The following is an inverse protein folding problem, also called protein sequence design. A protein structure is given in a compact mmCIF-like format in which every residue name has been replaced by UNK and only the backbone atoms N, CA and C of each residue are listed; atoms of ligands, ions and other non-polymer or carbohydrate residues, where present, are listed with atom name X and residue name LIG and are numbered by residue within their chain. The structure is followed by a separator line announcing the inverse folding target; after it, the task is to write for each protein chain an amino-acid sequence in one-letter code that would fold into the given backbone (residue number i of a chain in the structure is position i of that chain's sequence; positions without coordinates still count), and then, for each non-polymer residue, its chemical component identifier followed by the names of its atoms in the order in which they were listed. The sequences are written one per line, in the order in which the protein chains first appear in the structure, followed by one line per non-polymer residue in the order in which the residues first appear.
data_IF_665254582891
#
_entry.id   IF_665254582891
#
_cell.length_a   1.000
_cell.length_b   1.000
_cell.length_c   1.000
_cell.angle_alpha   90.00
_cell.angle_beta   90.00
_cell.angle_gamma   90.00
#
_symmetry.space_group_name_H-M   'P 1'
#
loop_
_entity.id
_entity.type
_entity.pdbx_description
1 polymer ?
#
# COMPACT_ATOMS: atom_id res chain seq x y z
N UNK A 1 19.13 -2.14 -6.78
CA UNK A 1 19.07 -2.19 -5.16
C UNK A 1 19.65 -3.30 -4.66
N UNK A 2 20.35 -3.24 -3.56
CA UNK A 2 20.99 -3.82 -3.25
C UNK A 2 20.20 -4.77 -2.00
N UNK A 3 20.22 -5.52 -1.79
CA UNK A 3 19.80 -6.16 0.12
C UNK A 3 19.52 -4.88 0.68
N UNK A 4 20.82 -4.82 1.19
CA UNK A 4 21.26 -3.76 1.96
C UNK A 4 19.95 -2.53 1.99
N UNK A 5 19.60 -1.83 1.14
CA UNK A 5 18.80 -0.47 0.67
C UNK A 5 17.72 -0.90 0.86
N UNK A 6 17.51 -2.47 0.64
CA UNK A 6 15.95 -3.04 0.97
C UNK A 6 16.08 -2.88 2.09
N UNK A 7 16.51 -3.74 3.06
CA UNK A 7 16.43 -3.99 4.39
C UNK A 7 16.90 -2.25 5.24
N UNK A 8 17.56 -0.90 4.74
CA UNK A 8 17.33 0.35 5.44
C UNK A 8 15.70 0.52 4.65
N UNK A 9 15.06 0.48 3.71
CA UNK A 9 13.86 0.76 3.87
C UNK A 9 12.78 0.61 4.59
N UNK A 10 13.26 -1.10 4.60
CA UNK A 10 11.68 -1.71 5.59
C UNK A 10 12.11 -0.37 6.66
N UNK A 11 13.63 -0.71 7.27
CA UNK A 11 13.39 0.05 8.48
C UNK A 11 12.92 1.24 9.00
N UNK A 12 13.32 2.08 7.84
CA UNK A 12 12.79 3.72 7.58
C UNK A 12 11.53 3.54 7.89
N UNK A 13 10.80 2.81 6.80
CA UNK A 13 9.26 3.05 6.96
C UNK A 13 9.24 2.01 8.28
N UNK A 14 9.34 1.16 9.13
CA UNK A 14 8.93 0.85 10.71
C UNK A 14 9.09 2.04 11.41
N UNK A 15 10.40 2.55 11.57
CA UNK A 15 10.67 4.18 12.16
C UNK A 15 8.88 4.80 11.83
N UNK A 16 9.20 5.12 10.73
CA UNK A 16 7.79 5.96 10.28
C UNK A 16 6.86 5.87 11.27
N UNK A 17 6.24 4.29 10.36
CA UNK A 17 4.79 3.56 11.53
C UNK A 17 5.14 4.08 12.85
N UNK A 18 5.84 3.69 13.22
CA UNK A 18 5.78 3.53 15.27
C UNK A 18 6.13 4.95 15.62
N UNK A 19 6.31 6.10 15.20
CA UNK A 19 6.94 7.35 15.38
C UNK A 19 5.65 7.88 14.89
N UNK A 20 5.40 7.87 14.07
CA UNK A 20 4.01 8.23 13.42
C UNK A 20 4.47 9.68 12.66
N UNK A 21 5.45 9.46 12.13
CA UNK A 21 6.08 11.09 11.08
C UNK A 21 5.37 10.50 9.84
N UNK A 22 5.32 11.74 9.15
CA UNK A 22 4.71 11.55 7.75
C UNK A 22 6.06 10.98 6.82
N UNK A 23 5.46 10.43 5.90
CA UNK A 23 6.78 9.89 5.36
C UNK A 23 7.24 11.01 3.79
N UNK A 24 8.75 10.88 3.69
CA UNK A 24 8.94 12.28 2.94
C UNK A 24 8.77 11.22 1.14
N UNK A 25 8.74 12.45 0.67
CA UNK A 25 8.90 12.11 -0.83
C UNK A 25 9.89 11.17 -1.37
N UNK A 26 11.56 10.85 -0.56
CA UNK A 26 12.46 9.96 -0.86
C UNK A 26 12.45 8.49 -0.05
N UNK A 27 11.70 8.62 1.24
CA UNK A 27 10.67 7.18 1.38
C UNK A 27 9.76 6.92 0.56
N UNK A 28 8.70 7.55 0.09
CA UNK A 28 7.84 7.19 -1.44
C UNK A 28 8.79 6.57 -2.41
N UNK A 29 9.30 7.03 -3.16
CA UNK A 29 10.43 6.84 -4.08
C UNK A 29 11.21 5.38 -3.64
N UNK A 30 11.89 5.30 -2.68
CA UNK A 30 12.47 4.50 -2.02
C UNK A 30 11.51 2.91 -2.08
N UNK A 31 10.37 2.69 -1.50
CA UNK A 31 9.12 2.41 -1.18
C UNK A 31 9.11 1.77 -2.75
N UNK A 32 8.50 2.55 -3.82
CA UNK A 32 8.41 2.41 -5.09
C UNK A 32 9.13 1.22 -5.71
N UNK A 33 10.63 1.51 -5.34
CA UNK A 33 11.63 0.57 -5.84
C UNK A 33 11.37 -0.53 -5.48
N UNK A 34 11.26 -0.77 -3.45
CA UNK A 34 10.88 -1.94 -3.12
C UNK A 34 9.67 -2.68 -3.84
N UNK A 35 8.70 -2.31 -4.13
CA UNK A 35 6.95 -2.24 -4.65
C UNK A 35 7.69 -3.25 -6.01
N UNK A 36 8.15 -2.99 -7.16
CA UNK A 36 8.43 -3.46 -8.57
C UNK A 36 9.56 -4.59 -7.89
N UNK A 37 10.07 -5.16 -7.02
CA UNK A 37 11.22 -5.63 -6.72
C UNK A 37 10.50 -7.20 -5.93
N UNK A 38 11.59 -8.16 -5.64
CA UNK A 38 11.50 -9.43 -5.69
C UNK A 38 10.79 -9.38 -4.19
N UNK A 39 11.39 -7.73 -3.46
CA UNK A 39 11.54 -8.20 -2.07
C UNK A 39 10.17 -7.24 -1.39
N UNK A 40 8.89 -6.99 -2.62
CA UNK A 40 7.68 -6.74 -2.28
C UNK A 40 7.24 -7.08 -0.94
N UNK A 41 6.97 -8.59 -1.33
CA UNK A 41 5.78 -8.96 -0.06
C UNK A 41 6.42 -8.62 1.08
N UNK A 42 7.99 -8.13 1.68
CA UNK A 42 8.31 -7.80 2.96
C UNK A 42 7.51 -6.70 3.45
N UNK A 43 7.40 -5.53 2.34
CA UNK A 43 6.40 -4.11 2.86
C UNK A 43 5.39 -4.58 3.84
N UNK A 44 4.28 -5.35 3.64
CA UNK A 44 3.47 -5.87 4.10
C UNK A 44 4.00 -6.54 5.97
N UNK A 45 5.34 -7.05 5.84
CA UNK A 45 5.64 -7.55 6.86
C UNK A 45 5.94 -6.11 7.77
N UNK A 46 6.08 -4.95 7.53
CA UNK A 46 6.30 -3.53 8.34
C UNK A 46 5.21 -3.31 9.16
N UNK A 47 3.56 -4.00 8.77
CA UNK A 47 2.95 -4.07 9.42
C UNK A 47 2.61 -4.48 10.41
N UNK A 48 3.70 -5.60 10.85
CA UNK A 48 3.32 -6.24 11.95
C UNK A 48 2.98 -5.53 13.48
N UNK A 49 1.79 -5.72 13.77
CA UNK A 49 0.87 -5.45 15.05
C UNK A 49 0.44 -3.74 15.08
N UNK A 50 0.41 -3.06 13.75
CA UNK A 50 0.00 -1.72 13.43
C UNK A 50 -0.89 -1.58 12.08
N UNK A 51 -1.63 -2.88 11.71
CA UNK A 51 -2.07 -2.82 10.60
C UNK A 51 -2.78 -1.54 9.82
N UNK A 52 -3.88 -0.98 11.08
CA UNK A 52 -4.62 0.05 10.73
C UNK A 52 -3.41 1.27 10.43
N UNK A 53 -2.43 1.51 11.23
CA UNK A 53 -1.71 2.40 11.18
C UNK A 53 -0.45 1.89 9.85
N UNK A 54 -0.56 1.26 9.30
CA UNK A 54 0.09 0.98 7.62
C UNK A 54 -0.46 1.14 7.01
N UNK A 55 -2.23 1.43 6.23
CA UNK A 55 -2.88 1.32 6.26
C UNK A 55 -2.35 2.89 5.13
N UNK A 56 -2.67 3.60 6.57
CA UNK A 56 -2.72 5.06 6.33
C UNK A 56 -1.47 5.47 6.43
N UNK A 57 -0.18 4.99 6.41
CA UNK A 57 1.16 5.13 5.95
C UNK A 57 1.02 4.88 4.50
N UNK A 58 0.72 3.72 4.00
CA UNK A 58 0.93 3.13 2.58
C UNK A 58 0.46 4.49 1.71
N UNK A 59 -1.19 4.42 2.08
CA UNK A 59 -1.83 5.66 1.28
C UNK A 59 -1.58 7.08 1.29
N UNK A 60 -0.52 7.09 2.33
CA UNK A 60 -0.02 8.62 2.21
C UNK A 60 1.41 8.79 1.34
N UNK A 61 1.78 7.35 0.81
CA UNK A 61 2.97 6.72 0.18
C UNK A 61 2.51 7.22 -1.32
N UNK A 62 1.64 6.36 -1.45
CA UNK A 62 0.47 6.65 -2.49
C UNK A 62 0.63 7.65 -3.32
N UNK A 63 0.00 8.57 -2.34
CA UNK A 63 -0.15 10.13 -2.68
C UNK A 63 1.08 10.73 -2.91
N UNK A 64 2.10 10.51 -2.00
CA UNK A 64 3.42 10.74 -2.52
C UNK A 64 4.00 10.69 -4.07
N UNK A 65 3.86 9.14 -4.13
CA UNK A 65 4.01 8.68 -5.53
C UNK A 65 3.32 9.55 -7.01
N UNK A 66 2.51 10.57 -6.44
CA UNK A 66 1.56 11.00 -7.71
C UNK A 66 0.80 10.57 -8.84
N UNK A 67 1.23 11.04 -10.07
CA UNK A 67 0.36 9.99 -11.37
C UNK A 67 1.57 9.42 -11.80
N UNK A 68 2.49 8.92 -11.04
CA UNK A 68 2.89 7.26 -11.50
C UNK A 68 1.99 6.19 -11.28
N UNK A 69 2.33 5.37 -12.04
CA UNK A 69 1.66 4.14 -12.15
C UNK A 69 1.94 3.28 -11.23
N UNK A 70 2.93 2.95 -10.18
CA UNK A 70 3.29 2.12 -9.39
C UNK A 70 2.67 2.69 -8.15
N UNK A 71 2.14 3.50 -8.02
CA UNK A 71 0.98 4.28 -6.69
C UNK A 71 -0.57 3.41 -6.50
N UNK A 72 -0.29 2.74 -7.65
CA UNK A 72 -1.77 1.96 -7.83
C UNK A 72 -1.68 0.57 -6.95
N UNK A 73 -0.15 0.30 -7.12
CA UNK A 73 0.69 -0.91 -5.98
C UNK A 73 0.68 -0.23 -4.46
N UNK A 74 0.76 0.78 -4.37
CA UNK A 74 0.95 1.20 -2.83
C UNK A 74 -0.50 0.88 -2.58
N UNK A 75 -1.71 1.65 -3.20
CA UNK A 75 -3.04 2.43 -2.83
C UNK A 75 -3.38 0.21 -2.59
N UNK A 76 -2.97 -0.44 -3.03
CA UNK A 76 -3.39 -2.45 -2.96
C UNK A 76 -2.93 -2.55 -1.63
N UNK A 77 -1.35 -2.34 -1.56
CA UNK A 77 -0.86 -2.60 0.08
C UNK A 77 -1.41 -1.71 0.97
N UNK A 78 -1.84 -0.79 0.86
CA UNK A 78 -2.37 -0.26 2.22
C UNK A 78 -4.08 -0.60 2.30
N UNK A 79 -4.69 -1.06 1.06
CA UNK A 79 -5.96 -2.10 1.46
C UNK A 79 -5.66 -3.22 2.23
N UNK A 80 -4.79 -3.73 1.94
CA UNK A 80 -4.46 -4.81 2.54
C UNK A 80 -3.82 -5.10 3.90
N UNK A 81 -3.23 -3.89 4.17
CA UNK A 81 -3.24 -3.61 5.68
C UNK A 81 -4.71 -2.76 6.41
N UNK A 82 -5.44 -2.65 5.70
CA UNK A 82 -6.47 -2.04 6.30
C UNK A 82 -7.50 -3.16 6.33
N UNK A 83 -7.64 -4.07 5.60
CA UNK A 83 -7.69 -5.89 5.62
C UNK A 83 -7.83 -6.07 6.56
N UNK A 84 -6.39 -6.32 7.21
CA UNK A 84 -5.63 -7.26 8.53
C UNK A 84 -6.26 -6.87 9.39
N UNK A 85 -6.47 -4.96 9.62
CA UNK A 85 -7.31 -4.14 10.70
C UNK A 85 -8.27 -4.71 11.01
N UNK A 86 -9.40 -5.53 10.44
CA UNK A 86 -10.84 -5.35 9.54
C UNK A 86 -10.99 -4.48 9.55
N UNK A 87 -10.66 -3.25 8.83
CA UNK A 87 -11.09 -2.12 8.28
C UNK A 87 -11.89 -2.04 6.84
N UNK A 88 -12.74 -3.03 6.76
CA UNK A 88 -12.99 -3.44 5.32
C UNK A 88 -14.05 -2.19 4.62
N UNK A 89 -14.50 -1.31 4.92
CA UNK A 89 -14.77 -0.20 4.58
C UNK A 89 -13.42 0.62 3.77
N UNK A 90 -12.85 1.06 4.82
CA UNK A 90 -11.63 1.27 3.74
C UNK A 90 -11.26 0.76 2.95
N UNK A 91 -10.91 -0.86 3.30
CA UNK A 91 -9.91 -1.61 2.18
C UNK A 91 -10.77 -1.92 0.65
N UNK A 92 -12.11 -1.48 1.09
CA UNK A 92 -12.74 -1.14 -0.48
C UNK A 92 -12.34 -0.03 -1.25
N UNK A 93 -12.76 1.08 -0.28
CA UNK A 93 -12.01 2.57 -0.77
C UNK A 93 -10.88 2.88 -1.09
N UNK A 94 -9.96 2.17 -0.56
CA UNK A 94 -8.58 2.32 -1.45
C UNK A 94 -8.45 1.12 -2.57
N UNK A 95 -9.16 -0.01 -2.76
CA UNK A 95 -9.34 -0.64 -4.19
C UNK A 95 -9.78 0.25 -4.78
N UNK A 96 -10.54 0.95 -4.61
CA UNK A 96 -11.16 1.80 -5.66
C UNK A 96 -10.78 2.96 -6.29
N UNK A 97 -9.89 3.45 -5.18
CA UNK A 97 -8.64 4.47 -5.68
C UNK A 97 -7.36 3.73 -6.43
N UNK A 98 -7.15 2.85 -6.20
CA UNK A 98 -5.99 1.89 -6.99
C UNK A 98 -6.83 1.89 -8.28
N UNK A 99 -7.97 0.86 -8.50
CA UNK A 99 -8.34 1.17 -9.78
C UNK A 99 -8.38 2.06 -10.59
N UNK A 100 -9.21 3.11 -9.77
CA UNK A 100 -9.23 4.75 -10.48
C UNK A 100 -7.87 5.61 -11.08
N UNK A 101 -6.40 5.13 -10.20
CA UNK A 101 -5.32 6.34 -9.91
C UNK A 101 -4.48 5.03 -11.35
N UNK A 102 -4.84 3.43 -11.86
CA UNK A 102 -4.42 2.77 -12.86
C UNK A 102 -5.10 2.57 -14.08
N UNK A 103 -6.56 3.15 -13.88
CA UNK A 103 -7.30 3.87 -15.29
C UNK A 103 -6.98 5.34 -15.63
N UNK A 104 -6.31 5.95 -14.52
CA UNK A 104 -5.88 7.33 -14.95
C UNK A 104 -4.66 7.28 -15.89
N UNK A 105 -3.53 6.66 -15.16
CA UNK A 105 -2.61 6.68 -15.09
C UNK A 105 -1.57 5.36 -15.80
N UNK A 106 -2.52 5.29 -16.51
CA UNK A 106 -1.63 3.27 -17.10
C UNK A 106 -1.39 2.58 -16.62
N UNK A 107 -1.80 1.83 -15.09
CA UNK A 107 -0.91 1.18 -14.30
C UNK A 107 -1.55 -0.32 -14.22
N UNK A 108 -1.39 -1.17 -14.30
CA UNK A 108 -1.46 -2.30 -13.60
C UNK A 108 -2.62 -2.52 -12.09
N UNK A 109 -3.39 -2.97 -11.45
CA UNK A 109 -3.83 -3.25 -10.36
C UNK A 109 -3.56 -4.82 -10.06
N UNK A 110 -2.45 -4.72 -9.15
CA UNK A 110 -1.98 -5.83 -8.82
C UNK A 110 -3.27 -6.90 -8.14
N UNK A 111 -3.13 -8.15 -8.74
CA UNK A 111 -3.92 -9.14 -8.43
C UNK A 111 -4.53 -9.14 -7.16
N UNK A 112 -3.61 -9.20 -6.17
CA UNK A 112 -4.55 -9.12 -4.64
C UNK A 112 -5.51 -8.28 -4.39
N UNK A 113 -5.80 -6.97 -5.25
CA UNK A 113 -6.98 -6.21 -5.45
C UNK A 113 -8.71 -7.04 -5.42
N UNK A 114 -8.27 -7.92 -6.43
CA UNK A 114 -9.35 -8.81 -6.65
C UNK A 114 -10.01 -10.17 -5.99
N UNK A 115 -8.36 -10.89 -4.99
CA UNK A 115 -8.80 -11.22 -4.22
C UNK A 115 -8.96 -10.70 -2.85
N UNK A 116 -8.96 -9.51 -2.68
CA UNK A 116 -9.79 -8.86 -1.23
C UNK A 116 -11.23 -8.56 -1.59
N UNK A 117 -11.46 -8.28 -2.72
CA UNK A 117 -13.02 -7.75 -3.40
C UNK A 117 -13.60 -8.72 -3.44
N UNK A 118 -12.91 -10.49 -3.58
CA UNK A 118 -13.98 -11.28 -3.12
C UNK A 118 -14.37 -12.02 -1.58
N UNK A 119 -13.94 -11.29 -1.07
CA UNK A 119 -14.17 -11.03 0.49
C UNK A 119 -15.56 -10.30 0.58
N UNK A 120 -16.63 -11.40 1.21
CA UNK A 120 -18.04 -10.99 1.03
C UNK A 120 -18.04 -9.51 2.23
N UNK A 121 -16.98 -9.45 3.32
CA UNK A 121 -17.09 -7.87 4.17
C UNK A 121 -16.61 -7.10 3.15
N UNK A 122 -15.91 -6.95 2.39
CA UNK A 122 -15.20 -5.94 1.33
C UNK A 122 -16.72 -5.56 0.48
N UNK A 123 -16.52 -7.12 -0.42
CA UNK A 123 -17.77 -6.85 -1.47
C UNK A 123 -19.08 -5.86 -1.56
N UNK A 124 -19.37 -6.04 -0.01
CA UNK A 124 -20.61 -5.53 0.51
C UNK A 124 -20.28 -4.01 0.49
N UNK A 125 -19.43 -3.23 0.06
CA UNK A 125 -18.56 -2.15 0.26
C UNK A 125 -18.19 -1.31 -1.25
N UNK A 126 -18.38 -2.22 -2.23
CA UNK A 126 -18.16 -2.28 -3.57
C UNK A 126 -19.11 -2.16 -4.28
N UNK A 127 -20.06 -2.89 -3.83
CA UNK A 127 -21.13 -3.00 -4.82
C UNK A 127 -22.60 -1.69 -5.02
N UNK A 128 -21.75 -0.07 -5.20
CA UNK A 128 -22.36 0.92 -5.35
C UNK A 128 -21.84 1.62 -7.04
#
# INVERSE_FOLDING_TARGET
MTHTDTLNTLSALRTALVERTEPTADLAERTATVLTGAHARHLAGVADRHEARAAALYERIATHLGPRPIAAAAYVLAAQCAFLAADYRRTAALLADAETHAARHGGDVPPLARLLKLDHRVSVHTAR
#
